data_IF_280017770726
#
_entry.id   IF_280017770726
#
_cell.length_a   1.000
_cell.length_b   1.000
_cell.length_c   1.000
_cell.angle_alpha   90.00
_cell.angle_beta   90.00
_cell.angle_gamma   90.00
#
_symmetry.space_group_name_H-M   'P 1'
#
loop_
_entity.id
_entity.type
_entity.pdbx_description
1 polymer ?
#
# COMPACT_ATOMS: atom_id res chain seq x y z
N UNK A 1 28.18 61.38 -16.56
CA UNK A 1 26.45 61.16 -16.57
C UNK A 1 27.03 59.41 -16.67
N UNK A 2 27.93 59.08 -17.53
CA UNK A 2 28.04 57.66 -18.04
C UNK A 2 28.50 57.00 -17.16
N UNK A 3 28.75 56.60 -15.39
CA UNK A 3 29.59 55.57 -14.68
C UNK A 3 27.97 55.90 -14.41
N UNK A 4 27.10 57.35 -13.63
CA UNK A 4 26.29 56.44 -12.92
C UNK A 4 25.11 55.84 -13.32
N UNK A 5 24.95 55.99 -15.39
CA UNK A 5 24.02 55.44 -15.62
C UNK A 5 24.46 53.68 -16.10
N UNK A 6 25.29 53.28 -15.86
CA UNK A 6 26.09 52.18 -16.16
C UNK A 6 25.67 51.62 -14.34
N UNK A 7 25.84 51.83 -13.27
CA UNK A 7 25.52 51.66 -12.05
C UNK A 7 23.97 51.25 -11.91
N UNK A 8 23.21 52.24 -12.29
CA UNK A 8 21.85 52.02 -12.34
C UNK A 8 21.09 50.87 -13.46
N UNK A 9 22.29 50.57 -14.99
CA UNK A 9 21.79 49.63 -15.49
C UNK A 9 22.04 47.70 -14.76
N UNK A 10 23.25 48.07 -13.96
CA UNK A 10 23.58 46.91 -12.93
C UNK A 10 23.04 46.49 -12.32
N UNK A 11 22.44 47.57 -11.54
CA UNK A 11 21.23 47.49 -10.19
C UNK A 11 19.68 46.97 -10.69
N UNK A 12 19.25 46.85 -11.93
CA UNK A 12 18.29 46.74 -12.61
C UNK A 12 18.75 45.59 -13.44
N UNK A 13 19.48 45.10 -13.42
CA UNK A 13 19.83 43.56 -14.09
C UNK A 13 19.85 42.45 -12.57
N UNK A 14 20.45 43.14 -11.31
CA UNK A 14 20.50 41.75 -10.25
C UNK A 14 18.87 42.47 -9.87
N UNK A 15 18.07 43.09 -10.00
CA UNK A 15 16.57 42.86 -9.05
C UNK A 15 15.54 42.29 -10.79
N UNK A 16 16.45 41.96 -12.16
CA UNK A 16 15.46 40.97 -12.81
C UNK A 16 16.37 39.83 -12.73
N UNK A 17 17.13 39.55 -12.10
CA UNK A 17 17.74 37.87 -11.64
C UNK A 17 17.15 37.33 -10.52
N UNK A 18 17.21 38.42 -9.12
CA UNK A 18 16.35 38.36 -8.34
C UNK A 18 14.52 37.62 -8.46
N UNK A 19 14.25 38.44 -9.15
CA UNK A 19 12.51 38.40 -9.51
C UNK A 19 12.69 36.86 -10.23
N UNK A 20 13.30 36.59 -10.93
CA UNK A 20 13.60 35.55 -12.16
C UNK A 20 13.56 34.43 -10.22
N UNK A 21 14.80 34.13 -9.97
CA UNK A 21 15.31 33.21 -9.26
C UNK A 21 14.18 32.97 -8.40
N UNK A 22 13.34 34.44 -7.74
CA UNK A 22 11.94 33.91 -7.11
C UNK A 22 10.75 33.88 -7.39
N UNK A 23 10.55 33.42 -8.92
CA UNK A 23 9.88 33.42 -9.46
C UNK A 23 10.07 31.68 -9.76
N UNK A 24 10.82 31.25 -10.38
CA UNK A 24 11.57 29.95 -10.02
C UNK A 24 11.10 29.12 -9.20
N UNK A 25 11.95 29.91 -7.70
CA UNK A 25 11.53 28.93 -6.98
C UNK A 25 10.07 28.62 -6.35
N UNK A 26 9.09 30.01 -6.44
CA UNK A 26 7.16 29.86 -6.65
C UNK A 26 7.39 28.40 -7.28
N UNK A 27 7.54 28.67 -8.63
CA UNK A 27 6.69 27.41 -9.76
C UNK A 27 7.13 26.26 -9.18
N UNK A 28 8.52 25.86 -8.90
CA UNK A 28 9.22 24.74 -7.97
C UNK A 28 8.62 24.49 -6.58
N UNK A 29 7.92 25.15 -5.95
CA UNK A 29 7.52 25.00 -4.87
C UNK A 29 5.79 24.52 -5.22
N UNK A 30 5.47 25.29 -6.15
CA UNK A 30 4.08 24.90 -6.44
C UNK A 30 4.00 23.39 -6.98
N UNK A 31 4.97 23.30 -8.00
CA UNK A 31 4.79 22.16 -8.69
C UNK A 31 5.06 20.41 -7.59
N UNK A 32 6.06 21.04 -6.58
CA UNK A 32 6.11 19.97 -5.28
C UNK A 32 4.92 19.66 -4.65
N UNK A 33 4.24 20.60 -4.56
CA UNK A 33 2.71 20.70 -3.38
C UNK A 33 1.85 19.92 -4.09
N UNK A 34 1.80 19.83 -6.10
CA UNK A 34 0.71 19.17 -6.56
C UNK A 34 1.45 17.89 -6.05
N UNK A 35 2.56 17.62 -6.96
CA UNK A 35 2.66 16.39 -6.39
C UNK A 35 2.80 15.18 -5.17
N UNK A 36 3.16 16.20 -4.09
CA UNK A 36 2.81 16.38 -2.81
C UNK A 36 0.93 15.45 -2.05
N UNK A 37 0.86 16.40 -2.71
CA UNK A 37 -1.04 16.58 -2.46
C UNK A 37 -1.68 15.47 -3.30
N UNK A 38 -1.32 15.23 -4.67
CA UNK A 38 -1.64 13.91 -5.55
C UNK A 38 -0.92 12.28 -5.11
N UNK A 39 0.44 12.25 -4.40
CA UNK A 39 1.04 11.53 -3.58
C UNK A 39 0.15 10.70 -2.62
N UNK A 40 -0.61 12.17 -1.83
CA UNK A 40 -1.17 11.32 -0.62
C UNK A 40 -3.01 11.09 -1.28
N UNK A 41 -3.38 11.18 -1.94
CA UNK A 41 -4.80 11.20 -2.88
C UNK A 41 -4.63 9.34 -2.72
N UNK A 42 -2.99 9.00 -3.60
CA UNK A 42 -2.75 7.67 -4.19
C UNK A 42 -2.57 6.92 -2.80
N UNK A 43 -2.18 7.39 -1.62
CA UNK A 43 -1.78 6.40 -0.81
C UNK A 43 -2.90 5.93 0.19
N UNK A 44 -3.76 7.07 -0.28
CA UNK A 44 -5.65 6.60 0.56
C UNK A 44 -6.41 5.62 -0.30
N UNK A 45 -6.12 5.63 -1.57
CA UNK A 45 -7.07 4.79 -2.52
C UNK A 45 -6.05 3.28 -2.10
N UNK A 46 -4.38 2.84 -1.94
CA UNK A 46 -3.94 2.14 -1.99
C UNK A 46 -4.16 1.28 -0.61
N UNK A 47 -4.51 2.43 0.85
CA UNK A 47 -4.77 1.45 1.93
C UNK A 47 -6.40 1.69 2.13
N UNK A 48 -7.37 2.17 0.59
CA UNK A 48 -8.67 1.84 0.74
C UNK A 48 -8.23 0.24 -0.23
N UNK A 49 -7.51 0.11 -1.37
CA UNK A 49 -7.45 -1.31 -1.64
C UNK A 49 -7.49 -2.76 -0.70
N UNK A 50 -6.41 -2.17 0.16
CA UNK A 50 -5.87 -3.35 1.15
C UNK A 50 -6.77 -3.82 2.13
N UNK A 51 -7.59 -2.34 2.72
CA UNK A 51 -8.80 -2.94 3.61
C UNK A 51 -9.63 -3.46 3.08
N UNK A 52 -10.19 -2.90 2.02
CA UNK A 52 -11.43 -3.76 1.12
C UNK A 52 -11.06 -5.35 1.27
N UNK A 53 -9.99 -5.76 0.22
CA UNK A 53 -9.83 -6.67 0.16
C UNK A 53 -9.12 -7.82 1.74
N UNK A 54 -8.65 -7.24 2.73
CA UNK A 54 -8.76 -7.79 3.65
C UNK A 54 -10.07 -8.05 4.64
N UNK A 55 -10.54 -7.10 4.50
CA UNK A 55 -11.86 -7.20 5.25
C UNK A 55 -12.72 -8.25 4.41
N UNK A 56 -12.90 -8.32 3.16
CA UNK A 56 -13.66 -9.73 2.86
C UNK A 56 -13.17 -10.46 2.81
N UNK A 57 -11.49 -11.57 2.77
CA UNK A 57 -10.66 -12.18 3.48
C UNK A 57 -11.47 -12.58 4.79
N UNK A 58 -11.16 -11.76 5.53
CA UNK A 58 -11.54 -11.81 6.97
C UNK A 58 -13.08 -12.34 7.40
N UNK A 59 -13.72 -11.63 6.35
CA UNK A 59 -15.43 -12.47 6.33
C UNK A 59 -15.69 -13.44 6.10
N UNK A 60 -14.88 -14.12 5.15
CA UNK A 60 -15.00 -15.26 4.69
C UNK A 60 -14.46 -15.89 5.47
N UNK A 61 -13.47 -15.86 6.12
CA UNK A 61 -12.61 -16.95 7.02
C UNK A 61 -13.60 -16.78 8.29
N UNK A 62 -14.21 -15.92 8.79
CA UNK A 62 -15.31 -15.76 9.86
C UNK A 62 -16.65 -17.30 9.41
N UNK A 63 -17.16 -17.13 8.43
CA UNK A 63 -17.92 -17.56 8.06
C UNK A 63 -17.71 -19.00 8.12
N UNK A 64 -16.35 -19.47 7.85
CA UNK A 64 -15.66 -20.89 7.83
C UNK A 64 -15.80 -21.37 9.55
N UNK A 65 -15.25 -20.27 9.93
CA UNK A 65 -14.57 -20.85 11.24
C UNK A 65 -16.16 -20.95 12.25
N UNK A 66 -17.34 -20.33 11.82
CA UNK A 66 -18.59 -20.40 12.62
C UNK A 66 -19.02 -21.72 12.14
N UNK A 67 -18.86 -22.17 10.99
CA UNK A 67 -19.20 -23.57 10.51
C UNK A 67 -18.34 -24.68 11.03
N UNK A 68 -16.98 -24.04 11.23
CA UNK A 68 -16.32 -25.19 12.36
C UNK A 68 -16.94 -25.48 13.80
N UNK A 69 -17.12 -24.34 13.93
CA UNK A 69 -17.51 -24.20 15.49
C UNK A 69 -19.04 -24.92 15.69
N UNK A 70 -19.52 -24.84 14.69
CA UNK A 70 -21.06 -26.00 14.84
C UNK A 70 -20.24 -27.64 15.10
N UNK A 71 -19.57 -27.51 14.21
CA UNK A 71 -19.05 -29.38 14.34
C UNK A 71 -18.46 -29.68 15.17
N UNK A 72 -18.08 -28.79 16.60
CA UNK A 72 -16.81 -29.12 17.24
C UNK A 72 -18.13 -29.14 18.99
N UNK A 73 -17.45 -29.73 19.59
CA UNK A 73 -18.17 -29.38 21.02
C UNK A 73 -17.82 -28.03 21.88
N UNK A 74 -18.73 -27.75 22.72
CA UNK A 74 -18.70 -26.49 23.39
C UNK A 74 -17.50 -25.82 23.67
N UNK A 75 -16.85 -26.60 24.12
CA UNK A 75 -15.59 -26.33 25.18
C UNK A 75 -14.32 -26.23 24.10
N UNK A 76 -14.22 -26.69 22.69
CA UNK A 76 -13.57 -26.32 21.68
C UNK A 76 -13.70 -25.21 21.00
N UNK A 77 -15.31 -24.64 21.10
CA UNK A 77 -15.94 -23.13 20.06
C UNK A 77 -15.04 -22.28 20.83
N UNK A 78 -14.62 -22.30 22.09
CA UNK A 78 -14.04 -21.04 22.49
C UNK A 78 -12.35 -21.03 22.06
N UNK A 79 -11.73 -22.07 21.79
CA UNK A 79 -10.38 -22.45 21.65
C UNK A 79 -10.36 -21.76 20.04
N UNK A 80 -11.03 -22.28 19.27
CA UNK A 80 -11.42 -21.90 17.65
C UNK A 80 -11.55 -20.54 17.49
N UNK A 81 -12.45 -19.71 18.34
CA UNK A 81 -12.51 -18.23 18.14
C UNK A 81 -11.49 -17.37 18.18
N UNK A 82 -10.81 -17.53 20.23
CA UNK A 82 -9.52 -16.98 20.48
C UNK A 82 -8.24 -17.43 19.41
N UNK A 83 -8.00 -18.39 18.73
CA UNK A 83 -7.41 -18.64 17.49
C UNK A 83 -7.53 -17.67 16.16
N UNK A 84 -8.84 -17.34 16.07
CA UNK A 84 -9.40 -16.82 15.29
C UNK A 84 -9.15 -15.42 15.13
N UNK A 85 -9.45 -14.59 16.72
CA UNK A 85 -9.11 -13.77 16.92
C UNK A 85 -7.97 -12.66 17.23
N UNK A 86 -7.06 -13.98 17.47
CA UNK A 86 -5.46 -13.34 17.58
C UNK A 86 -4.98 -13.92 16.19
N UNK A 87 -5.44 -14.53 14.99
CA UNK A 87 -4.88 -14.48 13.86
C UNK A 87 -5.17 -12.90 13.19
N UNK A 88 -6.46 -12.41 13.78
CA UNK A 88 -7.13 -11.11 12.68
C UNK A 88 -6.30 -10.33 13.35
N UNK A 89 -5.81 -9.81 15.05
CA UNK A 89 -5.07 -8.93 15.48
C UNK A 89 -3.82 -9.41 14.72
N UNK A 90 -3.17 -9.66 14.76
CA UNK A 90 -2.06 -10.22 14.17
C UNK A 90 -1.65 -9.91 12.28
N UNK A 91 -2.98 -10.24 11.73
CA UNK A 91 -2.84 -9.75 10.54
C UNK A 91 -3.33 -8.21 10.06
N UNK A 92 -4.11 -7.99 11.16
CA UNK A 92 -4.40 -6.33 11.20
C UNK A 92 -3.42 -5.50 11.45
N UNK A 93 -2.35 -5.60 12.10
CA UNK A 93 -1.05 -4.74 12.97
C UNK A 93 -0.52 -4.94 11.70
N UNK A 94 -0.28 -6.08 10.70
CA UNK A 94 0.60 -6.30 9.83
C UNK A 94 0.00 -5.10 7.78
N UNK A 95 -1.38 -4.80 8.19
CA UNK A 95 -1.83 -3.73 6.68
C UNK A 95 -1.88 -2.49 7.86
N UNK A 96 -1.95 -2.33 9.16
CA UNK A 96 -2.13 -1.18 9.61
C UNK A 96 -1.03 -0.39 9.51
N UNK A 97 0.42 -1.35 9.61
CA UNK A 97 1.65 -0.65 9.56
C UNK A 97 2.19 -0.23 7.86
N UNK A 98 1.21 -1.01 6.91
CA UNK A 98 1.53 -0.65 6.17
C UNK A 98 0.85 0.93 6.13
N UNK A 99 -0.55 0.98 6.14
CA UNK A 99 -1.53 2.32 6.08
C UNK A 99 -0.41 3.64 6.85
N UNK A 100 -0.40 3.50 8.12
CA UNK A 100 0.16 4.38 9.33
C UNK A 100 1.70 5.16 8.62
N UNK A 101 2.04 4.50 7.89
CA UNK A 101 3.14 4.91 7.24
C UNK A 101 3.24 6.82 7.05
N UNK A 102 3.91 7.56 7.33
CA UNK A 102 4.33 8.39 7.76
C UNK A 102 5.19 9.24 6.54
N UNK A 103 4.85 9.29 5.23
CA UNK A 103 5.31 9.62 4.06
C UNK A 103 5.02 8.84 2.93
N UNK A 104 4.41 9.64 1.93
CA UNK A 104 4.23 8.73 0.28
C UNK A 104 5.35 7.92 0.02
N UNK A 105 4.93 6.44 -0.87
CA UNK A 105 6.00 5.79 -1.16
C UNK A 105 6.32 5.94 -2.73
N UNK A 106 7.36 5.85 -3.29
CA UNK A 106 7.37 5.25 -4.71
C UNK A 106 6.88 4.08 -4.71
N UNK A 107 6.27 3.73 -6.18
CA UNK A 107 5.91 2.63 -6.45
C UNK A 107 6.52 1.27 -5.75
N UNK A 108 8.02 1.19 -6.32
CA UNK A 108 8.44 0.31 -6.32
C UNK A 108 8.48 0.23 -4.67
N UNK A 109 8.74 0.75 -3.30
CA UNK A 109 8.65 0.74 -2.35
C UNK A 109 7.45 0.56 -1.79
N UNK A 110 6.23 0.69 -2.26
CA UNK A 110 4.73 0.17 -2.03
C UNK A 110 4.63 -1.17 -2.42
N UNK A 111 5.52 -1.65 -3.94
CA UNK A 111 5.49 -3.14 -3.85
C UNK A 111 6.66 -4.09 -3.18
N UNK A 112 7.71 -3.44 -2.49
CA UNK A 112 8.47 -4.15 -1.82
C UNK A 112 7.45 -3.87 -0.44
N UNK A 113 7.02 -3.14 0.09
CA UNK A 113 6.44 -3.50 1.47
C UNK A 113 5.18 -4.43 1.09
N UNK A 114 3.97 -4.42 -0.11
CA UNK A 114 3.39 -5.05 -0.01
C UNK A 114 4.07 -6.36 -0.16
N UNK A 115 4.66 -7.08 -1.01
CA UNK A 115 5.72 -8.37 -0.93
C UNK A 115 5.58 -8.56 0.47
N UNK A 116 6.44 -7.88 1.48
CA UNK A 116 7.18 -8.23 2.43
C UNK A 116 5.40 -8.42 3.47
N UNK A 117 4.50 -7.75 2.98
CA UNK A 117 3.23 -7.91 4.29
C UNK A 117 2.56 -8.86 3.52
N UNK A 118 2.78 -9.53 2.74
CA UNK A 118 2.25 -10.77 1.93
C UNK A 118 2.55 -12.00 2.67
N UNK A 119 4.14 -11.75 2.60
CA UNK A 119 4.97 -13.17 3.36
C UNK A 119 4.66 -13.13 4.44
N UNK A 120 4.78 -11.89 5.44
CA UNK A 120 4.50 -12.32 6.48
C UNK A 120 2.96 -12.38 7.36
N UNK A 121 1.87 -12.66 6.15
CA UNK A 121 0.51 -12.86 6.38
C UNK A 121 0.71 -14.03 6.18
N UNK A 122 1.34 -14.72 4.76
CA UNK A 122 1.67 -16.39 4.82
C UNK A 122 1.81 -16.92 5.63
N UNK A 123 3.23 -16.51 6.71
CA UNK A 123 3.23 -17.63 7.85
C UNK A 123 1.97 -17.33 9.01
N UNK A 124 1.42 -16.31 9.14
CA UNK A 124 0.46 -15.98 10.18
C UNK A 124 -0.74 -17.14 9.32
N UNK A 125 -1.07 -17.16 8.37
CA UNK A 125 -2.29 -18.15 7.89
C UNK A 125 -1.55 -19.62 7.80
N UNK A 126 -0.63 -19.65 7.83
CA UNK A 126 0.35 -20.98 7.68
C UNK A 126 -0.14 -21.83 9.55
N UNK A 127 0.46 -20.62 10.46
CA UNK A 127 0.40 -21.11 11.72
C UNK A 127 -1.20 -21.44 12.01
N UNK A 128 -1.90 -20.18 11.99
CA UNK A 128 -3.75 -20.04 12.31
C UNK A 128 -4.61 -21.38 11.90
N UNK A 129 -3.88 -22.00 10.21
CA UNK A 129 -4.56 -23.55 9.56
C UNK A 129 -3.95 -24.78 9.85
N UNK A 130 -2.81 -24.53 10.53
CA UNK A 130 -1.82 -26.05 11.19
C UNK A 130 -3.11 -26.96 11.81
N UNK A 131 -3.81 -26.00 12.86
CA UNK A 131 -4.80 -26.59 13.73
C UNK A 131 -6.25 -27.29 13.07
N UNK A 132 -6.37 -27.31 12.17
CA UNK A 132 -7.60 -27.59 11.02
C UNK A 132 -7.44 -28.81 10.02
N UNK A 133 -8.52 -28.91 10.33
CA UNK A 133 -7.99 -30.37 8.84
C UNK A 133 -7.98 -29.68 7.55
N UNK A 134 -7.69 -31.19 6.62
CA UNK A 134 -6.91 -30.49 5.49
C UNK A 134 -7.81 -29.82 4.06
N UNK A 135 -9.52 -30.07 4.30
CA UNK A 135 -9.95 -29.53 3.72
C UNK A 135 -10.55 -27.79 4.40
N UNK A 136 -10.67 -27.45 5.26
CA UNK A 136 -10.28 -26.29 5.48
C UNK A 136 -9.28 -25.33 5.59
N UNK A 137 -8.20 -26.18 5.29
CA UNK A 137 -6.80 -25.68 5.44
C UNK A 137 -6.93 -25.53 3.79
N UNK A 138 -6.84 -25.93 2.80
CA UNK A 138 -7.26 -26.00 1.37
C UNK A 138 -7.49 -24.82 1.32
N UNK A 139 -8.79 -24.78 2.04
CA UNK A 139 -10.25 -23.27 1.48
C UNK A 139 -9.90 -22.12 1.52
N UNK A 140 -8.93 -22.15 2.76
CA UNK A 140 -8.82 -20.79 3.76
C UNK A 140 -7.30 -20.41 3.14
N UNK A 141 -6.70 -21.50 2.76
CA UNK A 141 -5.25 -21.03 1.47
C UNK A 141 -5.84 -20.25 0.02
N UNK A 142 -6.66 -20.89 -0.35
CA UNK A 142 -7.30 -20.65 -1.80
C UNK A 142 -7.97 -19.17 -1.28
N UNK A 143 -8.84 -18.62 0.14
CA UNK A 143 -9.20 -17.09 0.34
C UNK A 143 -8.21 -16.50 -0.03
N UNK A 144 -7.32 -16.91 0.94
CA UNK A 144 -5.37 -16.15 1.09
C UNK A 144 -4.94 -15.66 -0.55
N UNK A 145 -5.21 -16.64 -1.40
CA UNK A 145 -4.37 -16.74 -2.74
C UNK A 145 -4.96 -15.50 -3.05
N UNK A 146 -6.80 -15.56 -3.20
CA UNK A 146 -7.56 -14.74 -4.09
C UNK A 146 -7.69 -13.46 -3.99
N UNK A 147 -7.35 -13.01 -2.33
CA UNK A 147 -7.27 -11.96 -1.55
C UNK A 147 -5.97 -11.52 -2.38
N UNK A 148 -4.88 -12.01 -2.31
CA UNK A 148 -3.30 -11.51 -2.90
C UNK A 148 -3.77 -11.26 -4.26
N UNK A 149 -4.23 -11.88 -5.30
CA UNK A 149 -4.26 -11.58 -6.78
C UNK A 149 -5.29 -10.84 -7.32
N UNK A 150 -6.30 -10.46 -6.06
CA UNK A 150 -7.00 -9.25 -5.93
C UNK A 150 -6.24 -7.85 -5.83
N UNK A 151 -5.88 -8.15 -4.96
CA UNK A 151 -4.95 -6.96 -4.43
C UNK A 151 -4.13 -5.81 -5.53
N UNK A 152 -3.07 -7.12 -5.68
CA UNK A 152 -2.18 -7.06 -6.83
C UNK A 152 -2.59 -6.38 -7.81
N UNK A 153 -3.63 -6.78 -8.52
CA UNK A 153 -4.58 -6.86 -9.95
C UNK A 153 -4.70 -4.68 -9.90
N UNK A 154 -5.34 -4.71 -8.60
CA UNK A 154 -5.94 -2.89 -8.34
C UNK A 154 -4.90 -1.97 -8.04
N UNK A 155 -3.82 -2.49 -7.83
CA UNK A 155 -2.16 -1.91 -7.43
C UNK A 155 -1.78 -1.66 -8.69
N UNK A 156 -1.76 -2.87 -9.70
CA UNK A 156 -0.92 -3.11 -10.91
C UNK A 156 -2.07 -1.58 -11.91
N UNK A 157 -3.10 -1.94 -12.03
CA UNK A 157 -4.22 -0.61 -12.21
C UNK A 157 -3.56 0.56 -12.24
N UNK A 158 -4.05 0.92 -10.50
CA UNK A 158 -3.65 1.88 -10.11
C UNK A 158 -2.12 2.71 -10.76
N UNK A 159 -1.39 1.75 -10.77
CA UNK A 159 0.17 2.20 -11.33
C UNK A 159 0.01 2.54 -12.79
N UNK A 160 -1.20 1.92 -13.77
CA UNK A 160 -0.82 1.98 -14.45
C UNK A 160 -1.18 3.65 -15.18
N UNK A 161 -2.39 3.68 -14.74
CA UNK A 161 -3.75 5.04 -14.21
C UNK A 161 -2.71 5.88 -13.92
N UNK A 162 -1.91 6.14 -13.16
CA UNK A 162 -1.58 7.01 -12.58
C UNK A 162 -0.03 7.80 -12.75
N UNK A 163 -0.15 8.91 -13.30
CA UNK A 163 0.78 9.92 -13.93
C UNK A 163 2.32 10.36 -12.95
N UNK A 164 1.58 10.36 -11.97
CA UNK A 164 2.44 11.34 -10.56
C UNK A 164 3.13 9.56 -9.97
N UNK A 165 2.43 8.05 -9.95
CA UNK A 165 3.12 7.18 -9.23
C UNK A 165 4.17 6.24 -10.81
N UNK A 166 3.85 7.02 -12.13
CA UNK A 166 4.28 6.33 -13.33
C UNK A 166 5.73 7.48 -13.86
N UNK A 167 6.48 7.32 -13.15
CA UNK A 167 7.78 7.94 -13.45
C UNK A 167 8.64 6.70 -13.30
N UNK A 168 8.27 5.88 -13.53
CA UNK A 168 8.65 4.43 -13.46
C UNK A 168 8.24 3.74 -14.49
N UNK A 169 8.39 3.25 -15.63
CA UNK A 169 8.82 1.80 -16.44
C UNK A 169 7.89 0.55 -16.40
N UNK A 170 6.58 0.89 -16.48
CA UNK A 170 6.05 -0.60 -15.84
C UNK A 170 6.22 -1.89 -16.41
N UNK A 171 6.65 -1.77 -17.60
CA UNK A 171 7.46 -3.09 -18.14
C UNK A 171 8.52 -3.55 -17.68
N UNK A 172 9.50 -2.88 -16.74
CA UNK A 172 10.19 -3.76 -15.58
C UNK A 172 9.48 -4.47 -14.41
N UNK A 173 9.00 -3.70 -13.76
CA UNK A 173 8.19 -4.11 -12.61
C UNK A 173 6.58 -5.19 -12.58
N UNK A 174 6.60 -5.22 -13.88
CA UNK A 174 5.14 -6.40 -13.80
C UNK A 174 5.93 -8.04 -14.09
N UNK A 175 7.93 -8.24 -13.59
CA UNK A 175 8.22 -8.86 -13.32
C UNK A 175 8.38 -8.92 -12.02
N UNK A 176 8.28 -8.22 -11.21
CA UNK A 176 9.19 -8.17 -9.70
C UNK A 176 7.53 -8.17 -8.74
N UNK A 177 6.74 -7.76 -8.81
CA UNK A 177 4.95 -8.31 -8.74
C UNK A 177 4.59 -9.74 -8.43
N UNK A 178 5.60 -10.73 -8.96
CA UNK A 178 5.38 -11.75 -9.71
C UNK A 178 5.12 -12.36 -8.33
N UNK A 179 3.90 -13.12 -8.13
CA UNK A 179 3.76 -14.13 -7.67
C UNK A 179 4.01 -14.51 -6.46
N UNK A 180 4.13 -14.42 -4.80
CA UNK A 180 4.62 -14.96 -3.83
C UNK A 180 3.85 -16.74 -4.17
N UNK A 181 4.35 -17.77 -4.82
CA UNK A 181 4.40 -19.07 -5.04
C UNK A 181 3.62 -19.48 -3.40
N UNK A 182 2.17 -19.45 -3.55
CA UNK A 182 1.83 -20.80 -2.63
C UNK A 182 2.40 -21.93 -2.39
#
# INVERSE_FOLDING_TARGET
MQSSLIIVLVFLLLIIVLVGMISLCIVTLMKSNEEYYESRINDHVISSILCKHFVKFVTLLKYDVDMLCLQFPIKNRYEIYRNFDYFVDQASALVDKFIDRHRPLNSETICNDHINMIENMKFSVEEFVSKYPSLDKMRICWYFSNMCDLMRKELENLFLENTVLNKIDVVSHNTECKSSSL
#
